data_IF_502005735267
#
_entry.id   IF_502005735267
#
_cell.length_a   1.000
_cell.length_b   1.000
_cell.length_c   1.000
_cell.angle_alpha   90.00
_cell.angle_beta   90.00
_cell.angle_gamma   90.00
#
_symmetry.space_group_name_H-M   'P 1'
#
loop_
_entity.id
_entity.type
_entity.pdbx_description
1 polymer ?
#
# COMPACT_ATOMS: atom_id res chain seq x y z
N UNK A 1 4.70 34.76 -19.71
CA UNK A 1 5.79 33.35 -19.59
C UNK A 1 4.98 31.95 -18.66
N UNK A 2 5.29 31.93 -17.96
CA UNK A 2 4.45 30.88 -16.66
C UNK A 2 2.99 30.63 -16.76
N UNK A 3 1.97 30.93 -17.98
CA UNK A 3 0.82 30.23 -18.05
C UNK A 3 0.93 29.22 -18.89
N UNK A 4 1.95 29.26 -19.54
CA UNK A 4 2.45 27.91 -20.78
C UNK A 4 2.43 26.78 -20.47
N UNK A 5 3.31 26.76 -19.09
CA UNK A 5 3.86 25.85 -18.69
C UNK A 5 3.37 24.85 -17.89
N UNK A 6 2.07 25.77 -17.36
CA UNK A 6 0.94 25.20 -16.43
C UNK A 6 0.07 23.94 -17.57
N UNK A 7 -0.15 24.79 -18.76
CA UNK A 7 -1.36 24.34 -19.84
C UNK A 7 -0.30 22.78 -20.50
N UNK A 8 0.68 22.95 -20.44
CA UNK A 8 0.84 21.42 -20.85
C UNK A 8 1.60 20.76 -19.30
N UNK A 9 1.69 21.15 -18.82
CA UNK A 9 1.23 19.67 -17.30
C UNK A 9 -0.04 18.81 -17.30
N UNK A 10 -1.09 19.96 -17.64
CA UNK A 10 -1.93 19.44 -17.92
C UNK A 10 -2.73 18.20 -19.19
N UNK A 11 -1.53 18.29 -20.43
CA UNK A 11 -1.62 17.59 -20.70
C UNK A 11 -0.88 16.26 -20.69
N UNK A 12 -0.24 15.77 -19.87
CA UNK A 12 0.31 14.98 -19.38
C UNK A 12 -0.67 13.92 -18.73
N UNK A 13 -1.55 13.75 -18.56
CA UNK A 13 -2.81 13.13 -17.74
C UNK A 13 -3.76 12.67 -18.91
N UNK A 14 -3.41 12.16 -19.91
CA UNK A 14 -4.36 11.67 -21.26
C UNK A 14 -5.38 10.35 -20.23
N UNK A 15 -4.64 9.87 -18.87
CA UNK A 15 -5.07 8.28 -18.69
C UNK A 15 -5.04 8.34 -16.91
N UNK A 16 -5.03 9.74 -16.33
CA UNK A 16 -4.78 9.85 -15.20
C UNK A 16 -4.20 9.08 -14.14
N UNK A 17 -2.92 8.28 -14.68
CA UNK A 17 -2.17 7.86 -13.85
C UNK A 17 -0.51 8.14 -14.20
N UNK A 18 0.18 8.43 -13.07
CA UNK A 18 1.83 8.26 -13.44
C UNK A 18 2.59 7.11 -14.44
N UNK A 19 1.42 6.22 -13.89
CA UNK A 19 2.49 4.59 -15.15
C UNK A 19 2.34 4.69 -16.17
N UNK A 20 0.85 5.36 -16.92
CA UNK A 20 0.32 5.58 -18.27
C UNK A 20 1.27 6.22 -18.99
N UNK A 21 2.46 7.85 -18.10
CA UNK A 21 3.08 8.73 -19.10
C UNK A 21 4.48 7.76 -19.54
N UNK A 22 4.80 8.30 -21.01
CA UNK A 22 5.74 8.45 -21.35
C UNK A 22 6.91 8.86 -20.44
N UNK A 23 7.88 7.81 -19.80
CA UNK A 23 8.58 8.16 -19.17
C UNK A 23 9.94 8.73 -19.90
N UNK A 24 10.31 10.14 -19.18
CA UNK A 24 11.17 11.63 -19.85
C UNK A 24 12.74 10.35 -20.10
N UNK A 25 12.98 10.35 -20.98
CA UNK A 25 14.69 10.03 -21.63
C UNK A 25 15.07 9.77 -20.66
N UNK A 26 16.15 8.64 -20.09
CA UNK A 26 16.78 8.88 -18.83
C UNK A 26 18.12 10.09 -19.23
N UNK A 27 18.16 11.18 -18.66
CA UNK A 27 19.25 12.33 -18.73
C UNK A 27 19.82 11.15 -17.18
N UNK A 28 21.32 11.60 -17.43
CA UNK A 28 22.25 11.33 -16.55
C UNK A 28 22.09 12.29 -15.43
N UNK A 29 21.21 13.01 -15.03
CA UNK A 29 20.75 13.68 -13.78
C UNK A 29 21.17 13.16 -12.88
N UNK A 30 21.87 13.96 -11.80
CA UNK A 30 22.12 13.25 -10.33
C UNK A 30 21.65 12.72 -9.27
N UNK A 31 19.86 13.19 -9.78
CA UNK A 31 18.97 12.51 -8.90
C UNK A 31 17.96 12.06 -9.94
N UNK A 32 17.69 10.81 -9.18
CA UNK A 32 16.67 9.93 -10.11
C UNK A 32 15.40 9.46 -9.43
N UNK A 33 14.66 9.22 -10.16
CA UNK A 33 12.93 8.98 -9.79
C UNK A 33 13.10 7.96 -8.23
N UNK A 34 14.17 7.08 -8.64
CA UNK A 34 14.00 6.38 -6.96
C UNK A 34 14.64 7.16 -5.77
N UNK A 35 15.46 7.77 -6.24
CA UNK A 35 15.95 8.97 -4.95
C UNK A 35 14.75 9.43 -4.29
N UNK A 36 14.15 10.16 -5.41
CA UNK A 36 13.06 11.59 -4.72
C UNK A 36 11.85 10.40 -4.12
N UNK A 37 11.65 9.54 -4.61
CA UNK A 37 10.85 8.30 -4.41
C UNK A 37 11.23 7.80 -3.15
N UNK A 38 12.03 7.37 -2.54
CA UNK A 38 12.40 7.03 -1.33
C UNK A 38 12.58 8.17 0.12
N UNK A 39 13.37 9.32 -0.56
CA UNK A 39 13.07 11.29 -0.40
C UNK A 39 11.30 10.68 0.68
N UNK A 40 10.55 10.41 -0.36
CA UNK A 40 9.28 10.83 0.15
C UNK A 40 8.43 9.85 1.20
N UNK A 41 9.18 8.74 1.01
CA UNK A 41 8.52 7.55 1.89
C UNK A 41 9.41 8.15 3.03
N UNK A 42 10.48 8.42 3.46
CA UNK A 42 11.05 8.53 4.67
C UNK A 42 10.03 9.60 5.11
N UNK A 43 10.04 11.44 4.46
CA UNK A 43 9.15 12.04 4.53
C UNK A 43 7.90 11.62 5.12
N UNK A 44 6.98 10.72 4.52
CA UNK A 44 5.90 10.32 5.05
C UNK A 44 5.90 9.10 6.02
N UNK A 45 6.52 8.34 6.58
CA UNK A 45 6.82 7.77 7.69
C UNK A 45 7.17 8.47 8.72
N UNK A 46 8.03 9.60 8.47
CA UNK A 46 8.32 10.73 9.93
C UNK A 46 7.50 11.35 9.84
N UNK A 47 6.76 12.44 9.47
CA UNK A 47 5.80 13.42 9.77
C UNK A 47 4.40 13.39 9.30
N UNK A 48 4.10 11.95 8.60
CA UNK A 48 2.76 11.62 8.09
C UNK A 48 2.10 11.95 7.00
N UNK A 49 0.94 11.57 6.25
CA UNK A 49 0.58 12.26 5.19
C UNK A 49 -0.51 13.63 5.00
N UNK A 50 -0.83 14.33 6.13
CA UNK A 50 -1.25 15.42 6.29
C UNK A 50 -0.24 16.45 6.31
N UNK A 51 0.95 16.22 6.68
CA UNK A 51 1.89 17.26 6.64
C UNK A 51 3.22 17.49 5.16
N UNK A 52 2.52 16.59 4.75
CA UNK A 52 3.24 16.37 3.09
C UNK A 52 2.84 16.74 2.04
N UNK A 53 4.19 17.87 1.28
CA UNK A 53 4.18 18.48 0.19
C UNK A 53 4.74 18.56 -0.52
N UNK A 54 4.46 18.83 -1.80
CA UNK A 54 5.42 19.12 -2.93
C UNK A 54 6.63 20.39 -2.37
N UNK A 55 6.44 21.09 -1.65
CA UNK A 55 7.15 22.59 -1.18
C UNK A 55 8.25 21.67 -0.01
N UNK A 56 7.47 20.95 0.80
CA UNK A 56 8.54 20.47 1.54
C UNK A 56 9.23 18.93 1.03
N UNK A 57 8.89 18.69 0.33
CA UNK A 57 9.53 17.66 -0.49
C UNK A 57 11.17 18.25 -1.32
N UNK A 58 10.93 19.68 -2.16
CA UNK A 58 12.05 20.51 -2.66
C UNK A 58 12.51 20.98 -1.63
N UNK A 59 12.38 21.13 0.24
CA UNK A 59 13.13 21.86 0.98
C UNK A 59 13.77 20.58 1.16
N UNK A 60 13.30 19.26 1.93
CA UNK A 60 14.26 18.12 2.35
C UNK A 60 15.03 18.04 1.08
N UNK A 61 14.80 18.21 -0.37
CA UNK A 61 15.90 17.70 -1.22
C UNK A 61 16.92 18.54 -1.28
N UNK A 62 16.69 19.84 -1.28
CA UNK A 62 17.43 21.15 -1.35
C UNK A 62 17.54 21.69 -2.61
N UNK A 63 17.82 22.45 -2.77
CA UNK A 63 17.59 23.97 -3.95
C UNK A 63 18.20 23.31 -5.40
N UNK A 64 19.05 22.68 -5.05
CA UNK A 64 20.17 21.90 -6.30
C UNK A 64 19.25 20.88 -7.22
N UNK A 65 18.43 20.14 -5.97
CA UNK A 65 17.42 19.19 -6.42
C UNK A 65 15.99 19.50 -7.01
N UNK A 66 15.58 20.54 -6.80
CA UNK A 66 14.06 21.34 -6.85
C UNK A 66 13.63 20.96 -8.69
N UNK A 67 14.25 21.62 -9.01
CA UNK A 67 14.18 21.46 -10.55
C UNK A 67 14.27 20.00 -11.00
N UNK A 68 15.10 18.89 -10.76
CA UNK A 68 15.43 17.77 -10.99
C UNK A 68 13.78 17.38 -10.33
N UNK A 69 13.52 17.17 -9.29
CA UNK A 69 12.33 17.15 -9.19
C UNK A 69 10.96 17.44 -9.66
N UNK A 70 10.61 18.49 -10.22
CA UNK A 70 9.19 19.16 -11.10
C UNK A 70 9.56 18.28 -12.52
N UNK A 71 11.14 18.28 -12.94
CA UNK A 71 10.94 17.50 -14.35
C UNK A 71 10.43 16.01 -13.79
N UNK A 72 10.84 15.14 -13.37
CA UNK A 72 10.52 14.07 -13.00
C UNK A 72 9.14 13.72 -12.24
N UNK A 73 8.81 14.61 -11.75
CA UNK A 73 7.29 14.23 -10.71
C UNK A 73 6.49 15.16 -10.99
N UNK A 74 5.56 15.40 -12.00
CA UNK A 74 4.52 16.50 -12.19
C UNK A 74 3.86 17.12 -11.29
N UNK A 75 3.38 16.10 -10.29
CA UNK A 75 2.69 17.01 -9.22
C UNK A 75 2.80 16.04 -7.67
N UNK A 76 2.03 16.15 -6.48
CA UNK A 76 2.09 15.64 -5.45
C UNK A 76 1.10 14.02 -5.63
N UNK A 77 -0.27 13.76 -6.18
CA UNK A 77 -0.72 12.91 -6.47
C UNK A 77 0.16 11.62 -7.01
N UNK A 78 0.87 11.90 -7.96
CA UNK A 78 1.86 11.46 -8.96
C UNK A 78 3.30 10.68 -7.73
N UNK A 79 3.45 11.32 -7.09
CA UNK A 79 4.47 10.91 -6.02
C UNK A 79 4.47 10.01 -4.65
N UNK A 80 3.00 10.29 -4.58
CA UNK A 80 2.42 9.34 -3.58
C UNK A 80 1.82 7.72 -4.70
N UNK A 81 1.42 8.34 -5.79
CA UNK A 81 1.11 6.76 -6.25
C UNK A 81 2.40 5.94 -6.78
N UNK A 82 3.67 6.54 -7.16
CA UNK A 82 4.84 6.10 -6.73
C UNK A 82 4.95 5.19 -5.73
N UNK A 83 5.58 6.04 -4.53
CA UNK A 83 5.53 6.19 -2.95
C UNK A 83 4.75 4.55 -2.92
N UNK A 84 3.77 4.42 -2.83
CA UNK A 84 2.74 3.05 -2.88
C UNK A 84 3.05 2.18 -3.18
N UNK A 85 3.43 1.74 -4.36
CA UNK A 85 3.95 1.28 -5.17
C UNK A 85 5.25 0.68 -5.03
N UNK A 86 6.46 1.57 -4.44
CA UNK A 86 7.82 1.48 -3.94
C UNK A 86 7.51 0.40 -2.93
N UNK A 87 6.36 0.70 -1.91
CA UNK A 87 6.16 0.25 -0.80
C UNK A 87 5.87 -1.09 -1.03
N UNK A 88 4.65 -1.27 -2.07
CA UNK A 88 4.39 -2.78 -2.03
C UNK A 88 5.43 -3.70 -2.81
N UNK A 89 6.05 -2.85 -3.26
CA UNK A 89 8.00 -4.03 -3.74
C UNK A 89 8.46 -4.97 -2.80
N UNK A 90 8.14 -4.48 -1.68
CA UNK A 90 8.62 -5.14 -0.24
C UNK A 90 7.97 -6.42 -0.35
N UNK A 91 6.72 -6.76 -0.95
CA UNK A 91 5.92 -7.73 -1.05
C UNK A 91 6.65 -8.90 -1.77
N UNK A 92 7.41 -8.44 -2.80
CA UNK A 92 7.89 -9.49 -4.03
C UNK A 92 8.82 -10.16 -3.75
N UNK A 93 8.55 -11.21 -2.32
CA UNK A 93 9.90 -11.85 -2.06
C UNK A 93 10.08 -13.26 -2.77
N UNK A 94 10.56 -14.39 -2.74
CA UNK A 94 10.64 -15.31 -3.63
C UNK A 94 9.96 -16.52 -2.78
N UNK A 95 8.88 -16.82 -3.76
CA UNK A 95 7.89 -18.18 -3.21
C UNK A 95 8.49 -19.29 -3.50
N UNK A 96 8.95 -20.27 -2.88
CA UNK A 96 9.20 -21.77 -2.41
C UNK A 96 8.45 -22.39 -3.22
N UNK A 97 9.04 -23.83 -3.32
CA UNK A 97 7.80 -25.13 -3.96
C UNK A 97 6.87 -25.69 -2.70
N UNK A 98 5.96 -25.31 -2.63
CA UNK A 98 4.89 -26.10 -1.80
C UNK A 98 2.99 -26.03 -1.75
N UNK A 99 2.35 -26.00 -1.37
CA UNK A 99 1.02 -25.78 -0.82
C UNK A 99 0.65 -24.16 -1.68
N UNK A 100 0.24 -23.94 -2.91
CA UNK A 100 0.16 -22.99 -2.91
C UNK A 100 -1.16 -21.88 -1.80
N UNK A 101 -1.40 -22.52 -0.75
CA UNK A 101 -2.23 -21.53 0.06
C UNK A 101 -1.05 -20.57 1.04
N UNK A 102 0.02 -22.05 0.92
CA UNK A 102 1.34 -21.12 1.89
C UNK A 102 1.88 -19.98 1.29
N UNK A 103 2.36 -20.47 0.06
CA UNK A 103 2.59 -19.44 -0.81
C UNK A 103 2.04 -18.20 -1.40
N UNK A 104 0.50 -18.10 -1.53
CA UNK A 104 -0.21 -17.12 -1.35
C UNK A 104 0.00 -16.39 0.11
N UNK A 105 -0.01 -17.17 1.24
CA UNK A 105 -0.10 -16.53 2.61
C UNK A 105 1.28 -15.90 2.50
N UNK A 106 2.35 -16.22 2.17
CA UNK A 106 3.75 -15.37 2.17
C UNK A 106 3.48 -14.81 1.61
N UNK A 107 2.79 -14.38 0.55
CA UNK A 107 3.19 -12.78 -0.36
C UNK A 107 2.07 -11.71 0.21
N UNK A 108 0.53 -12.53 0.35
CA UNK A 108 -0.24 -11.71 1.41
C UNK A 108 0.58 -11.09 2.29
N UNK A 109 1.14 -11.99 3.28
CA UNK A 109 1.54 -11.38 4.84
C UNK A 109 2.99 -10.23 4.39
N UNK A 110 3.51 -10.94 3.79
CA UNK A 110 4.02 -9.62 2.88
C UNK A 110 3.99 -8.27 3.21
N UNK A 111 2.53 -8.06 2.35
CA UNK A 111 1.81 -6.89 1.81
C UNK A 111 1.53 -6.42 2.65
N UNK A 112 1.31 -7.09 3.38
CA UNK A 112 0.36 -6.52 5.20
C UNK A 112 1.24 -5.69 5.65
N UNK A 113 2.44 -6.51 5.76
CA UNK A 113 3.35 -6.01 7.14
C UNK A 113 4.29 -4.88 5.78
N UNK A 114 4.41 -4.67 4.87
CA UNK A 114 4.95 -3.46 3.91
C UNK A 114 4.01 -2.12 4.63
N UNK A 115 2.62 -2.80 3.84
CA UNK A 115 1.17 -1.73 4.27
C UNK A 115 1.35 -0.99 5.53
N UNK A 116 1.72 -2.06 6.74
CA UNK A 116 1.36 -2.02 7.98
C UNK A 116 2.60 -0.94 8.64
N UNK A 117 4.21 -1.21 8.41
CA UNK A 117 5.16 -0.36 8.05
C UNK A 117 5.22 0.84 7.97
N UNK A 118 4.31 1.09 6.68
CA UNK A 118 3.79 2.73 5.79
C UNK A 118 2.28 2.81 6.22
N UNK A 119 1.86 3.44 7.17
CA UNK A 119 0.34 3.50 7.47
C UNK A 119 0.06 4.55 6.49
N UNK A 120 0.49 5.19 5.59
CA UNK A 120 0.29 6.64 4.98
C UNK A 120 -0.06 6.10 3.70
N UNK A 121 0.23 4.45 3.36
CA UNK A 121 0.09 3.89 2.32
C UNK A 121 -0.92 3.47 1.98
N UNK A 122 -1.75 3.16 3.18
CA UNK A 122 -3.19 2.47 3.12
C UNK A 122 -4.47 3.48 3.16
N UNK A 123 -4.19 4.36 3.25
CA UNK A 123 -5.07 5.79 3.12
C UNK A 123 -4.84 5.86 1.58
N UNK A 124 -3.92 5.54 0.47
CA UNK A 124 -3.49 6.17 -0.96
C UNK A 124 -4.10 4.69 -1.64
N UNK A 125 -3.70 3.88 -1.21
CA UNK A 125 -4.77 2.27 -1.90
C UNK A 125 -6.17 2.51 -1.90
N UNK A 126 -6.86 2.93 -1.10
CA UNK A 126 -8.34 3.41 -1.27
C UNK A 126 -8.86 4.52 -2.20
N UNK A 127 -8.04 5.37 -3.00
CA UNK A 127 -7.71 6.26 -3.42
C UNK A 127 -7.47 6.46 -5.11
N UNK A 128 -6.18 4.72 -5.13
CA UNK A 128 -5.52 5.46 -6.60
C UNK A 128 -5.34 4.12 -7.23
N UNK A 129 -5.68 3.56 -8.04
CA UNK A 129 -5.51 2.26 -8.78
C UNK A 129 -4.33 1.60 -8.79
N UNK A 130 -4.42 0.08 -8.56
CA UNK A 130 -2.82 -0.53 -8.25
C UNK A 130 -2.54 -1.09 -9.53
N UNK A 131 -1.81 0.16 -10.23
CA UNK A 131 -1.24 0.22 -11.81
C UNK A 131 0.14 0.08 -11.78
N UNK A 132 0.78 0.08 -10.65
CA UNK A 132 2.54 0.22 -10.53
C UNK A 132 2.98 -1.03 -11.30
N UNK A 133 4.30 -1.42 -11.37
CA UNK A 133 4.53 -2.68 -11.22
C UNK A 133 4.72 -3.57 -10.19
N UNK A 134 5.33 -2.80 -9.52
CA UNK A 134 5.31 -3.84 -7.75
C UNK A 134 3.99 -4.34 -7.09
N UNK A 135 2.63 -3.79 -7.42
CA UNK A 135 1.50 -3.80 -7.40
C UNK A 135 1.23 -5.24 -8.65
N UNK A 136 1.41 -4.98 -9.82
CA UNK A 136 1.02 -6.04 -11.09
C UNK A 136 2.18 -7.01 -11.08
N UNK A 137 3.51 -6.28 -10.27
CA UNK A 137 4.29 -7.89 -10.30
C UNK A 137 3.60 -8.84 -8.86
N UNK A 138 3.19 -8.19 -8.15
CA UNK A 138 2.96 -9.08 -6.87
C UNK A 138 1.45 -9.82 -7.68
N UNK A 139 0.58 -9.03 -8.16
CA UNK A 139 -0.81 -9.98 -8.36
C UNK A 139 -0.03 -11.06 -9.63
N UNK A 140 0.39 -10.50 -10.46
CA UNK A 140 1.15 -11.82 -11.41
C UNK A 140 1.67 -13.18 -10.60
N UNK A 141 1.88 -12.37 -9.72
CA UNK A 141 3.13 -13.70 -8.79
C UNK A 141 1.79 -14.57 -8.18
N UNK A 142 0.79 -13.95 -7.11
CA UNK A 142 -0.33 -14.90 -6.98
C UNK A 142 -1.42 -15.05 -8.28
N UNK A 143 -1.31 -14.69 -8.90
CA UNK A 143 -2.33 -15.19 -10.56
C UNK A 143 -1.22 -16.65 -10.77
N UNK A 144 -0.33 -16.51 -10.76
CA UNK A 144 0.72 -17.72 -11.60
C UNK A 144 0.70 -19.18 -10.29
N UNK A 145 0.67 -18.44 -9.28
CA UNK A 145 0.74 -19.42 -7.84
C UNK A 145 -0.55 -20.18 -8.08
N UNK A 146 -1.77 -19.57 -8.11
CA UNK A 146 -3.20 -20.13 -8.23
C UNK A 146 -3.38 -20.65 -9.86
N UNK A 147 -3.03 -20.24 -10.59
CA UNK A 147 -2.40 -20.82 -12.24
C UNK A 147 -2.02 -22.36 -12.06
N UNK A 148 -1.24 -22.60 -11.45
CA UNK A 148 -0.40 -23.98 -11.06
C UNK A 148 -0.95 -24.58 -10.37
N UNK A 149 -1.73 -24.08 -9.57
CA UNK A 149 -3.05 -24.96 -8.35
C UNK A 149 -4.22 -25.25 -9.32
N UNK A 150 -4.55 -25.15 -10.70
CA UNK A 150 -5.16 -25.58 -11.10
C UNK A 150 -7.08 -24.31 -11.31
N UNK A 151 -6.48 -23.28 -10.83
CA UNK A 151 -7.63 -22.38 -10.93
C UNK A 151 -7.40 -21.85 -12.21
N UNK A 152 -8.68 -21.85 -12.79
CA UNK A 152 -8.58 -21.29 -14.81
C UNK A 152 -9.83 -20.13 -14.75
N UNK A 153 -9.59 -19.22 -15.58
CA UNK A 153 -10.78 -18.60 -16.53
C UNK A 153 -10.77 -17.45 -15.59
N UNK A 154 -12.25 -17.06 -15.42
CA UNK A 154 -12.96 -16.19 -14.45
C UNK A 154 -12.71 -16.74 -12.95
N UNK A 155 -12.47 -17.77 -12.38
CA UNK A 155 -12.51 -18.45 -11.19
C UNK A 155 -10.64 -18.00 -11.07
N UNK A 156 -10.21 -18.31 -11.62
CA UNK A 156 -8.53 -17.09 -11.47
C UNK A 156 -8.83 -15.73 -10.82
N UNK A 157 -9.42 -15.36 -11.75
CA UNK A 157 -9.49 -13.60 -11.74
C UNK A 157 -10.32 -13.32 -10.27
N UNK A 158 -11.33 -13.89 -9.86
CA UNK A 158 -12.50 -13.72 -9.26
C UNK A 158 -11.36 -14.31 -7.69
N UNK A 159 -10.38 -15.22 -7.72
CA UNK A 159 -9.65 -15.74 -6.76
C UNK A 159 -8.26 -14.69 -6.54
N UNK A 160 -8.00 -14.11 -7.15
CA UNK A 160 -6.68 -13.14 -7.16
C UNK A 160 -7.35 -12.26 -6.38
N UNK A 161 -8.71 -10.97 -7.24
CA UNK A 161 -9.55 -10.27 -6.69
C UNK A 161 -9.95 -10.35 -5.29
N UNK A 162 -10.12 -12.03 -4.74
CA UNK A 162 -10.53 -11.68 -3.35
C UNK A 162 -9.37 -11.79 -2.56
N UNK A 163 -8.83 -12.21 -2.68
CA UNK A 163 -7.31 -12.45 -1.93
C UNK A 163 -6.80 -10.47 -1.66
N UNK A 164 -7.01 -9.85 -3.10
CA UNK A 164 -6.05 -8.59 -2.96
C UNK A 164 -7.81 -7.33 -2.22
N UNK A 165 -8.80 -8.06 -2.17
CA UNK A 165 -9.71 -7.48 -1.61
C UNK A 165 -9.70 -7.64 0.34
N UNK A 166 -9.28 -8.57 0.34
CA UNK A 166 -8.83 -9.28 1.76
C UNK A 166 -8.15 -8.39 1.93
N UNK A 167 -6.82 -8.29 1.90
CA UNK A 167 -6.03 -7.69 2.08
C UNK A 167 -5.55 -6.24 2.29
N UNK A 168 -6.27 -5.52 1.12
CA UNK A 168 -6.08 -4.27 1.09
C UNK A 168 -7.48 -3.92 2.11
N UNK A 169 -8.89 -4.45 2.16
CA UNK A 169 -9.75 -3.98 3.40
C UNK A 169 -9.27 -4.55 5.00
N UNK A 170 -8.33 -5.67 5.18
CA UNK A 170 -7.65 -5.73 6.24
C UNK A 170 -6.70 -4.64 6.84
N UNK A 171 -5.53 -4.19 5.49
CA UNK A 171 -4.90 -3.04 6.34
C UNK A 171 -5.37 -1.80 6.40
N UNK A 172 -6.30 -1.14 5.12
CA UNK A 172 -7.22 0.01 5.65
C UNK A 172 -8.19 0.06 6.67
N UNK A 173 -8.85 -0.83 7.13
CA UNK A 173 -9.54 -1.52 8.20
C UNK A 173 -8.59 -1.12 9.67
N UNK A 174 -7.45 -1.27 9.65
CA UNK A 174 -6.41 -1.79 10.87
C UNK A 174 -5.48 -0.40 10.42
N UNK A 175 -5.61 0.13 10.04
CA UNK A 175 -4.74 2.10 9.40
C UNK A 175 -5.86 2.68 10.36
N UNK A 176 -7.01 2.39 10.41
CA UNK A 176 -7.74 3.56 10.79
C UNK A 176 -8.16 3.19 12.25
N UNK A 177 -7.97 2.34 12.61
CA UNK A 177 -8.02 1.94 14.08
C UNK A 177 -6.85 2.86 14.54
N UNK A 178 -5.49 2.93 14.00
CA UNK A 178 -4.08 2.78 14.38
C UNK A 178 -4.41 4.75 14.42
N UNK A 179 -5.02 5.17 13.46
CA UNK A 179 -4.76 6.62 13.08
C UNK A 179 -6.08 7.15 14.22
N UNK A 180 -7.14 6.63 14.55
CA UNK A 180 -7.91 7.22 15.78
C UNK A 180 -7.53 7.47 16.81
N UNK A 181 -6.60 5.98 17.05
CA UNK A 181 -5.71 6.37 18.58
C UNK A 181 -4.63 7.71 18.75
N UNK A 182 -3.59 7.46 17.00
CA UNK A 182 -2.65 8.74 17.21
C UNK A 182 -3.33 10.24 17.03
N UNK A 183 -4.36 10.14 16.64
CA UNK A 183 -5.18 11.19 16.37
C UNK A 183 -5.72 12.04 18.11
N UNK A 184 -5.72 10.54 18.84
CA UNK A 184 -6.31 11.38 20.51
C UNK A 184 -5.09 11.82 21.51
N UNK A 185 -4.14 11.69 20.79
CA UNK A 185 -2.62 11.38 21.33
C UNK A 185 -2.55 10.72 22.61
N UNK A 186 -3.32 10.26 22.36
CA UNK A 186 -3.38 8.39 24.14
C UNK A 186 -2.57 7.09 23.68
N UNK A 187 -2.19 6.67 24.26
CA UNK A 187 -1.78 5.55 24.17
C UNK A 187 -2.48 4.72 24.20
N UNK A 188 -2.23 3.14 23.22
CA UNK A 188 -3.13 2.50 22.92
C UNK A 188 -4.13 1.74 24.22
N UNK A 189 -3.50 1.17 24.74
CA UNK A 189 -4.14 0.77 26.27
C UNK A 189 -4.76 2.24 26.93
N UNK A 190 -4.33 3.43 27.38
CA UNK A 190 -5.59 4.59 27.80
C UNK A 190 -6.46 4.76 26.80
N UNK A 191 -6.29 4.80 25.71
CA UNK A 191 -7.04 5.02 24.46
C UNK A 191 -8.40 3.53 24.76
N UNK A 192 -8.14 2.48 24.72
CA UNK A 192 -8.83 1.47 25.25
C UNK A 192 -9.68 1.54 26.03
N UNK A 193 -9.32 1.93 27.28
CA UNK A 193 -10.03 2.06 28.45
C UNK A 193 -10.87 3.21 28.71
N UNK A 194 -10.59 4.06 28.10
CA UNK A 194 -11.34 5.64 27.85
C UNK A 194 -12.83 5.39 26.91
N UNK A 195 -12.63 4.61 25.65
CA UNK A 195 -13.10 4.50 24.75
C UNK A 195 -13.76 3.26 25.32
N UNK A 196 -13.74 2.30 25.80
CA UNK A 196 -14.57 1.82 26.75
C UNK A 196 -15.38 1.72 27.55
N UNK A 197 -15.05 2.51 28.71
CA UNK A 197 -16.32 3.57 29.61
C UNK A 197 -17.24 3.96 28.90
N UNK A 198 -16.56 4.91 27.95
CA UNK A 198 -17.84 5.72 27.14
C UNK A 198 -18.40 4.57 26.40
N UNK A 199 -18.34 3.73 25.58
CA UNK A 199 -18.81 3.04 24.38
C UNK A 199 -19.63 1.82 25.53
N UNK A 200 -19.00 1.61 26.39
CA UNK A 200 -20.27 0.32 27.73
C UNK A 200 -19.25 -0.91 26.71
N UNK A 201 -18.27 -1.08 26.23
CA UNK A 201 -17.93 -2.13 25.34
C UNK A 201 -16.57 -2.47 26.62
N UNK A 202 -15.70 -4.10 26.51
CA UNK A 202 -14.49 -4.13 27.42
C UNK A 202 -13.30 -3.81 26.66
N UNK A 203 -12.34 -2.68 27.36
CA UNK A 203 -11.40 -1.94 26.92
C UNK A 203 -10.51 -3.08 26.20
N UNK A 204 -10.25 -4.62 26.70
CA UNK A 204 -9.64 -5.85 26.52
C UNK A 204 -10.10 -6.01 24.99
N UNK A 205 -11.41 -5.58 24.31
CA UNK A 205 -11.97 -6.17 23.16
C UNK A 205 -11.36 -4.99 22.31
N UNK A 206 -11.41 -3.92 22.42
CA UNK A 206 -10.62 -2.31 21.99
C UNK A 206 -9.24 -2.67 21.71
N UNK A 207 -8.57 -2.94 22.81
CA UNK A 207 -6.96 -2.94 22.86
C UNK A 207 -6.73 -4.27 21.91
N UNK A 208 -7.09 -5.28 21.34
CA UNK A 208 -7.49 -6.21 20.14
C UNK A 208 -7.22 -5.85 18.53
N UNK A 209 -7.64 -4.34 18.73
CA UNK A 209 -7.63 -3.58 17.35
C UNK A 209 -6.14 -3.32 16.91
N UNK A 210 -5.24 -3.08 18.01
CA UNK A 210 -4.51 -1.67 18.16
C UNK A 210 -3.13 -3.04 18.43
N UNK A 211 -2.86 -3.95 19.46
CA UNK A 211 -1.35 -4.31 19.62
C UNK A 211 -1.42 -5.72 18.40
N UNK A 212 0.01 -5.70 17.77
CA UNK A 212 0.31 -6.99 17.33
C UNK A 212 0.84 -7.83 18.74
N UNK A 213 0.89 -7.60 19.78
CA UNK A 213 1.54 -8.76 20.53
C UNK A 213 0.12 -9.09 21.26
N UNK A 214 -0.83 -8.86 21.11
CA UNK A 214 -2.15 -9.86 21.49
C UNK A 214 -2.06 -10.53 20.39
N UNK A 215 -2.82 -11.98 20.87
CA UNK A 215 -2.86 -13.00 19.53
C UNK A 215 -4.22 -12.94 19.48
N UNK A 216 -5.18 -12.24 19.58
CA UNK A 216 -6.24 -11.08 18.75
C UNK A 216 -5.93 -10.07 17.80
N UNK A 217 -4.66 -9.78 17.76
CA UNK A 217 -4.07 -8.38 17.21
C UNK A 217 -4.34 -8.30 15.26
N UNK A 218 -4.04 -7.30 15.15
CA UNK A 218 -3.90 -7.08 13.29
C UNK A 218 -3.69 -8.07 12.93
N UNK A 219 -2.08 -8.33 12.79
CA UNK A 219 -1.17 -9.38 12.53
C UNK A 219 -2.50 -11.13 12.69
N UNK A 220 -2.25 -11.10 13.35
CA UNK A 220 -3.21 -12.83 13.70
C UNK A 220 -4.11 -12.86 13.32
N UNK A 221 -4.74 -11.53 13.19
CA UNK A 221 -6.65 -11.42 12.18
C UNK A 221 -6.37 -11.88 11.11
N UNK A 222 -5.13 -11.21 10.13
CA UNK A 222 -5.12 -11.18 9.23
C UNK A 222 -4.85 -12.34 8.72
N UNK A 223 -3.82 -12.85 8.91
CA UNK A 223 -3.61 -14.37 8.98
C UNK A 223 -4.66 -15.67 9.13
N UNK A 224 -5.42 -15.49 10.22
CA UNK A 224 -6.87 -16.18 9.95
C UNK A 224 -7.71 -16.27 9.57
N UNK A 225 -7.79 -15.02 9.04
CA UNK A 225 -9.07 -14.40 8.36
C UNK A 225 -8.61 -14.56 6.63
N UNK A 226 -7.23 -14.57 6.33
CA UNK A 226 -6.74 -15.02 5.20
C UNK A 226 -6.69 -16.20 4.97
N UNK A 227 -6.40 -17.19 5.88
CA UNK A 227 -6.40 -18.54 6.04
C UNK A 227 -7.67 -19.30 5.51
N UNK A 228 -9.06 -18.53 6.40
CA UNK A 228 -10.45 -19.01 6.58
C UNK A 228 -10.97 -18.54 4.29
N UNK A 229 -9.93 -17.30 3.91
CA UNK A 229 -10.51 -16.71 2.68
C UNK A 229 -10.18 -18.30 1.50
N UNK A 230 -8.60 -18.56 1.58
CA UNK A 230 -8.09 -19.79 1.24
C UNK A 230 -8.52 -21.00 1.05
N UNK A 231 -8.72 -21.36 2.36
CA UNK A 231 -9.93 -22.53 2.35
C UNK A 231 -11.21 -22.66 2.05
N UNK A 232 -12.12 -21.14 1.63
CA UNK A 232 -13.38 -21.21 0.94
C UNK A 232 -12.60 -21.02 -0.46
N UNK A 233 -11.43 -21.08 -1.04
CA UNK A 233 -11.35 -21.05 -2.51
C UNK A 233 -11.47 -22.78 -3.32
N UNK A 234 -11.39 -22.97 -4.28
CA UNK A 234 -11.19 -24.49 -4.63
C UNK A 234 -10.93 -24.04 -6.06
N UNK A 235 -9.77 -25.10 -6.62
CA UNK A 235 -9.36 -24.80 -8.09
C UNK A 235 -10.42 -25.61 -8.67
N UNK A 236 -11.76 -25.56 -9.18
CA UNK A 236 -12.55 -25.85 -10.36
C UNK A 236 -12.31 -26.60 -11.12
N UNK A 237 -11.84 -27.10 -11.73
CA UNK A 237 -12.40 -27.88 -13.57
C UNK A 237 -13.23 -27.23 -14.10
N UNK A 238 -13.57 -26.80 -14.44
CA UNK A 238 -14.64 -26.88 -16.02
C UNK A 238 -14.91 -27.97 -16.49
N UNK A 239 -16.02 -28.81 -15.94
CA UNK A 239 -17.06 -29.12 -17.02
C UNK A 239 -16.89 -28.78 -18.27
#
# INVERSE_FOLDING_TARGET
MLWRVAREADEKTVLGSVWLRADPAATRAPLSRGDIVRTAIKMLDRDGLDTFSMRRMAAELGTAATSALYWRIANKNDLLELAVDEVLGEALVPTGNGDWRDQVTLLATAAYEALWAHPWATQLLASHAGLGPNYQGLAERILNVLSSAGFKGVHLDAAVSAIFHYLIGAAVTDAAWTATVRRSGLTEHEWATAAGDQLGVGAASLAAYLSRENLAGPEARFTSGLRAVLIGLRPRQLS
#
